data_IF_121735457821
#
_entry.id   IF_121735457821
#
_cell.length_a   1.000
_cell.length_b   1.000
_cell.length_c   1.000
_cell.angle_alpha   90.00
_cell.angle_beta   90.00
_cell.angle_gamma   90.00
#
_symmetry.space_group_name_H-M   'P 1'
#
loop_
_entity.id
_entity.type
_entity.pdbx_description
1 polymer ?
#
# COMPACT_ATOMS: atom_id res chain seq x y z
N UNK A 1 1.24 -46.81 -5.97
CA UNK A 1 0.40 -45.54 -5.93
C UNK A 1 0.46 -44.26 -5.20
N UNK A 2 0.26 -44.65 -4.36
CA UNK A 2 -0.22 -42.92 -3.41
C UNK A 2 1.04 -42.20 -3.33
N UNK A 3 1.92 -42.84 -2.91
CA UNK A 3 3.25 -42.20 -2.99
C UNK A 3 4.23 -41.80 -3.85
N UNK A 4 3.42 -42.18 -5.22
CA UNK A 4 4.10 -41.57 -6.70
C UNK A 4 3.26 -40.29 -6.98
N UNK A 5 1.75 -40.18 -6.16
CA UNK A 5 0.63 -39.37 -6.65
C UNK A 5 1.33 -38.16 -5.28
N UNK A 6 1.41 -38.28 -4.29
CA UNK A 6 2.21 -38.05 -3.32
C UNK A 6 3.44 -36.62 -3.70
N UNK A 7 4.66 -37.65 -4.13
CA UNK A 7 5.66 -37.04 -4.96
C UNK A 7 5.28 -36.00 -6.09
N UNK A 8 4.45 -36.41 -7.43
CA UNK A 8 4.21 -35.76 -8.35
C UNK A 8 3.18 -34.55 -7.80
N UNK A 9 2.55 -34.52 -6.82
CA UNK A 9 1.84 -33.53 -5.85
C UNK A 9 3.06 -32.45 -5.50
N UNK A 10 4.05 -32.82 -5.20
CA UNK A 10 5.17 -32.04 -4.31
C UNK A 10 6.03 -31.17 -5.72
N UNK A 11 6.17 -32.09 -6.91
CA UNK A 11 6.95 -31.78 -8.00
C UNK A 11 5.98 -30.36 -8.59
N UNK A 12 4.87 -30.71 -8.69
CA UNK A 12 3.72 -30.24 -9.33
C UNK A 12 4.03 -28.17 -8.81
N UNK A 13 4.24 -28.38 -7.63
CA UNK A 13 4.52 -26.93 -6.87
C UNK A 13 5.53 -26.68 -7.28
N UNK A 14 6.36 -27.06 -6.79
CA UNK A 14 7.92 -27.08 -6.97
C UNK A 14 8.29 -25.98 -8.65
N UNK A 15 7.28 -26.58 -9.55
CA UNK A 15 7.09 -26.40 -10.98
C UNK A 15 6.78 -24.94 -11.17
N UNK A 16 5.43 -24.95 -10.06
CA UNK A 16 4.74 -23.56 -10.25
C UNK A 16 5.69 -22.92 -10.24
N UNK A 17 6.15 -23.09 -8.90
CA UNK A 17 7.24 -21.69 -8.34
C UNK A 17 8.25 -21.25 -9.25
N UNK A 18 9.00 -22.48 -9.67
CA UNK A 18 10.02 -22.38 -10.47
C UNK A 18 9.38 -21.49 -11.59
N UNK A 19 8.41 -21.81 -12.03
CA UNK A 19 7.93 -21.07 -13.72
C UNK A 19 7.27 -19.72 -13.27
N UNK A 20 6.78 -19.44 -11.65
CA UNK A 20 6.35 -18.28 -11.14
C UNK A 20 8.01 -17.29 -10.95
N UNK A 21 8.63 -17.65 -10.41
CA UNK A 21 10.69 -17.17 -10.45
C UNK A 21 10.70 -16.62 -11.90
N UNK A 22 10.98 -17.92 -12.50
CA UNK A 22 11.75 -17.59 -13.99
C UNK A 22 10.37 -16.44 -14.88
N UNK A 23 9.02 -16.50 -14.54
CA UNK A 23 8.09 -15.50 -15.04
C UNK A 23 8.39 -13.83 -14.50
N UNK A 24 8.53 -14.18 -12.87
CA UNK A 24 9.21 -12.96 -12.27
C UNK A 24 10.62 -12.01 -12.79
N UNK A 25 11.73 -13.19 -12.87
CA UNK A 25 12.90 -12.62 -13.87
C UNK A 25 12.37 -12.86 -15.33
N UNK A 26 11.61 -12.84 -16.05
CA UNK A 26 11.01 -12.24 -17.53
C UNK A 26 10.58 -11.07 -17.12
N UNK A 27 9.62 -10.82 -15.98
CA UNK A 27 9.10 -9.25 -16.17
C UNK A 27 9.73 -8.64 -15.66
N UNK A 28 10.69 -9.03 -14.74
CA UNK A 28 12.29 -7.71 -14.65
C UNK A 28 12.83 -7.47 -15.74
N UNK A 29 12.48 -7.62 -17.38
CA UNK A 29 12.78 -7.21 -18.38
C UNK A 29 11.98 -6.40 -19.75
N UNK A 30 10.76 -6.53 -19.14
CA UNK A 30 9.74 -6.16 -19.95
C UNK A 30 9.19 -4.65 -19.50
N UNK A 31 8.24 -3.93 -20.14
CA UNK A 31 7.27 -2.78 -19.89
C UNK A 31 6.12 -3.56 -18.53
N UNK A 32 6.18 -4.65 -18.66
CA UNK A 32 5.43 -5.50 -17.60
C UNK A 32 5.90 -5.34 -15.94
N UNK A 33 7.13 -4.94 -16.21
CA UNK A 33 7.97 -4.37 -15.12
C UNK A 33 7.30 -3.29 -14.43
N UNK A 34 6.48 -2.45 -15.03
CA UNK A 34 5.78 -1.70 -13.88
C UNK A 34 4.53 -2.38 -13.37
N UNK A 35 4.06 -2.86 -14.44
CA UNK A 35 2.67 -4.06 -13.69
C UNK A 35 3.23 -4.67 -12.38
N UNK A 36 4.06 -5.69 -12.57
CA UNK A 36 4.72 -6.18 -11.37
C UNK A 36 4.73 -5.68 -10.16
N UNK A 37 5.53 -3.95 -10.65
CA UNK A 37 6.20 -3.43 -9.23
C UNK A 37 4.65 -2.91 -8.56
N UNK A 38 3.79 -2.26 -9.78
CA UNK A 38 2.03 -2.02 -8.99
C UNK A 38 1.27 -3.16 -8.50
N UNK A 39 1.66 -4.67 -8.45
CA UNK A 39 1.41 -5.82 -8.17
C UNK A 39 1.56 -6.11 -6.51
N UNK A 40 2.82 -5.81 -6.62
CA UNK A 40 3.25 -6.01 -5.23
C UNK A 40 3.49 -4.59 -4.67
N UNK A 41 3.37 -2.98 -4.95
CA UNK A 41 2.87 -2.22 -3.79
C UNK A 41 1.05 -2.58 -3.53
N UNK A 42 0.40 -3.51 -4.03
CA UNK A 42 -0.82 -3.63 -3.63
C UNK A 42 -0.56 -4.42 -2.86
N UNK A 43 0.12 -5.61 -2.92
CA UNK A 43 -0.13 -6.78 -2.61
C UNK A 43 0.63 -6.09 -0.68
N UNK A 44 1.73 -5.62 -0.73
CA UNK A 44 2.70 -4.77 0.37
C UNK A 44 1.46 -3.74 1.07
N UNK A 45 0.76 -2.93 0.58
CA UNK A 45 -0.46 -1.98 1.30
C UNK A 45 -1.39 -2.61 1.33
N UNK A 46 -2.07 -3.88 1.23
CA UNK A 46 -3.22 -4.32 1.69
C UNK A 46 -2.20 -5.42 2.83
N UNK A 47 -1.36 -6.29 2.55
CA UNK A 47 -0.91 -7.27 3.81
C UNK A 47 -0.28 -6.29 4.36
N UNK A 48 0.09 -4.95 4.46
CA UNK A 48 0.34 -4.37 5.84
C UNK A 48 -0.80 -4.29 6.99
N UNK A 49 -1.97 -3.97 6.18
CA UNK A 49 -3.57 -4.46 7.35
C UNK A 49 -3.95 -5.56 8.10
N UNK A 50 -3.14 -6.53 7.26
CA UNK A 50 -3.50 -8.07 8.05
C UNK A 50 -3.09 -8.00 9.56
N UNK A 51 -2.31 -7.68 10.19
CA UNK A 51 -2.01 -7.41 12.22
C UNK A 51 -3.81 -6.92 12.43
N UNK A 52 -4.34 -6.26 11.91
CA UNK A 52 -6.00 -5.72 12.51
C UNK A 52 -6.70 -6.90 12.83
N UNK A 53 -6.49 -8.28 11.18
CA UNK A 53 -6.98 -9.51 12.06
C UNK A 53 -7.46 -9.70 13.26
N UNK A 54 -5.77 -10.10 14.10
CA UNK A 54 -5.16 -10.16 15.62
C UNK A 54 -5.47 -9.57 16.28
N UNK A 55 -5.32 -8.31 15.97
CA UNK A 55 -5.08 -6.98 17.05
C UNK A 55 -6.57 -6.26 16.84
N UNK A 56 -7.21 -5.96 17.63
CA UNK A 56 -8.20 -5.19 17.58
C UNK A 56 -8.27 -3.90 18.86
N UNK A 57 -7.23 -3.33 18.13
CA UNK A 57 -6.59 -2.24 19.04
C UNK A 57 -7.05 -1.10 17.71
N UNK A 58 -7.24 0.36 18.12
CA UNK A 58 -7.45 1.73 17.51
C UNK A 58 -5.85 2.35 17.12
N UNK A 59 -4.68 1.21 16.45
CA UNK A 59 -3.44 1.51 16.38
C UNK A 59 -3.42 1.25 14.84
N UNK A 60 -2.84 1.96 14.22
CA UNK A 60 -3.03 1.53 12.20
C UNK A 60 -1.77 1.80 11.92
N UNK A 61 -0.72 1.07 11.42
CA UNK A 61 0.48 0.65 11.14
C UNK A 61 0.35 0.09 9.36
N UNK A 62 -0.44 1.05 8.92
CA UNK A 62 -0.07 0.72 6.91
C UNK A 62 0.67 1.63 6.60
N UNK A 63 0.78 0.44 5.23
CA UNK A 63 1.97 1.35 4.21
C UNK A 63 0.85 1.83 3.29
N UNK A 64 -0.11 1.78 2.81
CA UNK A 64 -0.67 2.11 1.69
C UNK A 64 -0.58 3.92 1.27
N UNK A 65 -0.20 4.48 2.34
CA UNK A 65 0.02 5.70 1.83
C UNK A 65 1.64 5.93 1.76
N UNK A 66 2.29 4.61 1.59
CA UNK A 66 3.63 4.69 1.68
C UNK A 66 3.74 4.49 0.30
N UNK A 67 3.16 3.21 -0.14
CA UNK A 67 3.13 2.73 -1.36
C UNK A 67 2.59 3.69 -2.73
N UNK A 68 1.73 4.22 -2.10
CA UNK A 68 0.58 5.48 -3.61
C UNK A 68 1.32 6.57 -3.30
N UNK A 69 2.18 6.79 -2.44
CA UNK A 69 2.97 8.21 -2.80
C UNK A 69 4.02 7.72 -3.73
N UNK A 70 4.88 6.84 -3.28
CA UNK A 70 5.97 6.57 -3.91
C UNK A 70 5.61 6.24 -5.62
N UNK A 71 4.70 5.28 -5.66
CA UNK A 71 4.19 5.25 -6.91
C UNK A 71 3.57 6.03 -7.64
N UNK A 72 3.14 7.29 -7.12
CA UNK A 72 3.13 8.91 -7.55
C UNK A 72 3.91 9.47 -7.89
N UNK A 73 4.83 9.45 -7.33
CA UNK A 73 6.69 9.64 -7.91
C UNK A 73 6.85 9.02 -8.83
N UNK A 74 6.99 8.03 -9.05
CA UNK A 74 7.59 7.25 -10.09
C UNK A 74 6.48 7.04 -11.30
N UNK A 75 5.51 6.69 -11.51
CA UNK A 75 5.06 6.39 -12.29
C UNK A 75 3.62 7.33 -12.82
N UNK A 76 3.27 8.27 -11.78
CA UNK A 76 2.38 9.55 -11.95
C UNK A 76 1.18 9.20 -11.23
N UNK A 77 0.39 10.09 -11.37
CA UNK A 77 -0.93 9.70 -10.26
C UNK A 77 -1.81 8.18 -10.83
N UNK A 78 -2.20 8.03 -11.94
CA UNK A 78 -3.10 7.19 -12.45
C UNK A 78 -2.80 5.98 -11.79
N UNK A 79 -1.28 5.69 -11.91
CA UNK A 79 -1.15 4.41 -11.57
C UNK A 79 -0.92 4.12 -9.49
N UNK A 80 -0.83 5.44 -9.10
CA UNK A 80 -1.03 5.41 -7.89
C UNK A 80 -2.47 5.54 -7.02
N UNK A 81 -3.03 5.94 -7.53
CA UNK A 81 -4.56 6.34 -7.41
C UNK A 81 -5.07 4.18 -8.09
N UNK A 82 -5.09 3.62 -8.71
CA UNK A 82 -5.19 2.71 -8.76
C UNK A 82 -4.59 1.94 -7.57
N UNK A 83 -3.32 2.08 -7.03
CA UNK A 83 -2.66 1.23 -6.19
C UNK A 83 -3.00 1.75 -4.92
N UNK A 84 -3.53 2.83 -4.58
CA UNK A 84 -4.23 3.19 -3.01
C UNK A 84 -5.14 2.44 -3.23
N UNK A 85 -6.25 2.79 -4.36
CA UNK A 85 -7.99 2.45 -3.96
C UNK A 85 -7.92 0.86 -3.58
N UNK A 86 -6.77 -0.06 -4.05
CA UNK A 86 -6.98 -1.26 -4.31
C UNK A 86 -6.48 -2.06 -3.35
N UNK A 87 -5.53 -1.12 -2.57
CA UNK A 87 -4.75 -1.79 -2.00
C UNK A 87 -5.94 -1.70 -0.44
N UNK A 88 -6.43 0.04 -0.41
CA UNK A 88 -7.07 -0.06 0.91
C UNK A 88 -8.60 -1.21 0.36
N UNK A 89 -9.15 -1.35 -0.79
CA UNK A 89 -9.90 -1.56 -0.75
C UNK A 89 -9.47 -3.55 -0.21
N UNK A 90 -8.43 -4.41 -0.69
CA UNK A 90 -8.28 -5.36 -0.27
C UNK A 90 -8.37 -5.73 1.34
N UNK A 91 -7.57 -4.41 1.49
CA UNK A 91 -7.18 -4.41 2.97
C UNK A 91 -8.07 -4.50 3.69
N UNK A 92 -9.66 -3.30 3.42
CA UNK A 92 -10.87 -3.79 4.22
C UNK A 92 -11.51 -4.89 4.33
N UNK A 93 -11.51 -5.56 3.44
CA UNK A 93 -11.99 -6.53 2.64
C UNK A 93 -11.66 -7.68 3.78
N UNK A 94 -10.31 -7.56 3.53
CA UNK A 94 -9.77 -8.61 4.64
C UNK A 94 -9.66 -8.51 5.97
N UNK A 95 -9.81 -7.54 6.33
CA UNK A 95 -10.23 -6.98 7.71
C UNK A 95 -11.73 -7.04 8.32
N UNK A 96 -12.62 -6.85 7.07
CA UNK A 96 -14.15 -6.81 7.69
C UNK A 96 -14.57 -5.65 7.99
N UNK A 97 -13.53 -4.34 7.70
CA UNK A 97 -13.67 -3.54 7.94
C UNK A 97 -14.47 -2.15 6.91
N UNK A 98 -15.26 -3.12 6.27
CA UNK A 98 -15.79 -2.20 5.24
C UNK A 98 -16.80 -0.62 5.53
N UNK A 99 -16.30 0.37 6.15
CA UNK A 99 -17.20 1.34 6.89
C UNK A 99 -17.49 2.64 6.14
N UNK A 100 -17.45 3.59 6.42
CA UNK A 100 -18.16 4.94 6.12
C UNK A 100 -16.65 5.45 5.52
N UNK A 101 -15.59 5.43 6.62
CA UNK A 101 -14.33 5.84 6.20
C UNK A 101 -13.77 5.28 5.19
N UNK A 102 -14.38 4.38 4.02
CA UNK A 102 -13.31 3.85 2.87
C UNK A 102 -13.91 4.82 1.93
N UNK A 103 -15.03 5.28 2.11
CA UNK A 103 -15.38 6.38 0.79
C UNK A 103 -14.54 7.58 0.93
N UNK A 104 -14.39 8.31 2.57
CA UNK A 104 -13.36 9.58 2.84
C UNK A 104 -11.75 8.86 1.98
N UNK A 105 -11.64 7.43 2.91
CA UNK A 105 -10.41 7.40 2.34
C UNK A 105 -10.12 7.65 0.72
N UNK A 106 -11.05 6.59 -0.05
CA UNK A 106 -10.92 7.21 -1.70
C UNK A 106 -10.22 8.31 -2.20
N UNK A 107 -11.47 9.26 -1.79
CA UNK A 107 -11.30 11.23 -1.80
C UNK A 107 -9.72 11.30 -1.25
N UNK A 108 -9.19 10.96 -0.12
CA UNK A 108 -8.07 11.17 0.53
C UNK A 108 -6.43 10.59 -0.49
N UNK A 109 -6.90 9.01 -1.06
CA UNK A 109 -5.72 8.83 -1.71
C UNK A 109 -5.85 9.57 -2.96
N UNK A 110 -6.87 9.63 -3.72
CA UNK A 110 -7.13 9.88 -4.57
C UNK A 110 -5.84 11.48 -4.76
N UNK A 111 -6.65 12.50 -3.70
CA UNK A 111 -5.85 13.71 -3.70
C UNK A 111 -4.55 13.49 -3.31
N UNK A 112 -3.85 12.67 -2.74
CA UNK A 112 -2.72 12.58 -1.83
C UNK A 112 -1.31 11.86 -3.59
N UNK A 113 -2.51 11.38 -4.17
CA UNK A 113 -1.54 10.64 -5.43
C UNK A 113 -1.40 11.67 -6.23
N UNK A 114 -2.37 12.74 -6.80
CA UNK A 114 -2.39 13.85 -7.39
C UNK A 114 -1.23 14.76 -7.04
N UNK A 115 -1.47 15.19 -5.80
CA UNK A 115 -0.44 16.18 -4.85
C UNK A 115 1.19 15.45 -4.84
N UNK A 116 1.19 14.57 -4.65
CA UNK A 116 2.88 13.46 -4.77
C UNK A 116 2.95 13.68 -6.40
N UNK A 117 2.49 13.12 -7.67
CA UNK A 117 2.72 14.02 -8.58
C UNK A 117 3.28 15.02 -8.87
N UNK A 118 2.46 16.30 -8.55
CA UNK A 118 2.51 17.71 -8.60
C UNK A 118 4.20 18.14 -7.83
N UNK A 119 4.78 17.63 -6.80
CA UNK A 119 5.74 17.98 -6.30
C UNK A 119 6.64 16.73 -6.42
N UNK A 120 6.73 15.83 -7.25
CA UNK A 120 7.77 14.59 -7.39
C UNK A 120 9.03 15.50 -7.22
N UNK A 121 9.63 16.91 -7.24
CA UNK A 121 11.10 17.19 -6.92
C UNK A 121 11.42 17.75 -5.76
N UNK A 122 10.58 17.19 -4.53
CA UNK A 122 10.74 17.65 -3.14
C UNK A 122 11.20 16.47 -2.66
N UNK A 123 12.06 16.11 -1.49
CA UNK A 123 12.54 15.52 -0.98
C UNK A 123 11.42 14.25 -0.71
N UNK A 124 11.58 13.15 -0.87
CA UNK A 124 10.39 11.85 -1.03
C UNK A 124 10.14 12.14 0.74
N UNK A 125 10.93 11.86 1.94
CA UNK A 125 10.81 11.89 2.89
C UNK A 125 9.85 12.99 3.30
N UNK A 126 9.94 14.51 3.21
CA UNK A 126 9.24 15.35 3.53
C UNK A 126 8.09 15.52 2.74
N UNK A 127 7.67 15.18 1.56
CA UNK A 127 6.52 14.95 0.82
C UNK A 127 6.02 14.33 1.46
N UNK A 128 6.37 12.68 1.35
CA UNK A 128 5.99 11.68 2.21
C UNK A 128 5.18 11.47 3.50
N UNK A 129 6.16 12.56 4.24
CA UNK A 129 5.11 12.72 5.69
C UNK A 129 4.32 13.75 5.55
N UNK A 130 4.30 14.93 4.71
CA UNK A 130 3.48 16.13 4.43
C UNK A 130 1.65 15.68 3.86
N UNK A 131 2.28 14.63 2.96
CA UNK A 131 0.97 13.94 2.65
C UNK A 131 0.41 12.81 3.01
N UNK A 132 0.85 12.47 4.24
CA UNK A 132 0.48 11.00 5.42
C UNK A 132 -0.12 11.82 6.18
N UNK A 133 0.04 13.34 6.31
CA UNK A 133 -0.76 14.29 7.49
C UNK A 133 -1.61 14.85 6.51
N UNK A 134 -1.59 15.45 5.21
CA UNK A 134 -2.97 16.20 4.37
C UNK A 134 -3.85 14.92 4.29
N UNK A 135 -3.55 13.37 4.37
CA UNK A 135 -4.47 12.21 3.93
C UNK A 135 -5.81 12.45 5.49
N UNK A 136 -5.28 12.50 6.19
CA UNK A 136 -5.37 12.49 7.78
C UNK A 136 -6.55 14.05 7.62
N UNK A 137 -6.16 14.89 7.32
CA UNK A 137 -6.65 16.03 7.58
C UNK A 137 -8.09 15.74 6.57
N UNK A 138 -7.80 15.23 5.59
CA UNK A 138 -8.83 14.66 4.69
C UNK A 138 -9.77 13.99 5.46
N UNK A 139 -9.54 12.72 5.83
CA UNK A 139 -10.56 11.49 6.10
C UNK A 139 -11.02 12.41 7.78
N UNK A 140 -10.67 12.51 8.91
CA UNK A 140 -10.58 12.65 9.63
C UNK A 140 -12.15 13.20 9.72
N UNK A 141 -12.15 14.74 9.67
CA UNK A 141 -13.35 15.54 9.40
C UNK A 141 -14.50 14.88 8.84
N UNK A 142 -14.17 14.29 7.64
CA UNK A 142 -15.47 13.22 6.78
C UNK A 142 -15.92 12.26 7.83
N UNK A 143 -15.27 11.29 8.22
CA UNK A 143 -15.43 10.19 9.32
C UNK A 143 -16.23 11.07 10.63
N UNK A 144 -15.57 12.29 11.12
CA UNK A 144 -16.42 12.86 12.36
C UNK A 144 -17.71 13.45 12.37
N UNK A 145 -17.98 14.00 10.64
CA UNK A 145 -19.38 14.17 10.35
C UNK A 145 -20.45 13.43 9.87
N UNK A 146 -20.06 11.80 9.69
CA UNK A 146 -20.21 10.82 9.93
C UNK A 146 -20.73 9.86 10.79
N UNK A 147 -20.54 10.36 12.10
CA UNK A 147 -20.55 9.98 13.52
C UNK A 147 -19.29 8.81 14.24
N UNK A 148 -18.50 9.07 13.28
CA UNK A 148 -17.53 8.62 13.88
C UNK A 148 -17.00 8.95 15.54
N UNK A 149 -16.48 8.34 16.41
CA UNK A 149 -15.71 8.29 17.71
C UNK A 149 -14.43 9.33 17.46
N UNK A 150 -14.54 10.60 18.30
CA UNK A 150 -13.24 11.52 18.20
C UNK A 150 -11.82 10.75 18.71
N UNK A 151 -12.31 10.09 19.66
CA UNK A 151 -11.11 9.52 20.83
C UNK A 151 -10.35 8.03 19.78
N UNK A 152 -11.43 7.54 19.60
CA UNK A 152 -10.72 6.38 18.55
C UNK A 152 -9.94 7.10 17.33
N UNK A 153 -10.73 7.90 16.11
CA UNK A 153 -9.95 9.08 15.50
C UNK A 153 -8.78 9.10 15.76
N UNK A 154 -8.69 9.97 16.79
CA UNK A 154 -7.61 10.80 17.19
C UNK A 154 -6.36 9.30 17.38
N UNK A 155 -6.43 8.33 17.71
CA UNK A 155 -5.43 7.45 18.08
C UNK A 155 -4.84 6.72 16.95
N UNK A 156 -6.01 6.52 16.04
CA UNK A 156 -5.82 5.95 14.83
C UNK A 156 -5.02 6.91 14.41
N UNK A 157 -5.33 7.68 13.52
CA UNK A 157 -4.67 8.91 12.66
C UNK A 157 -3.31 9.49 13.12
N UNK A 158 -3.22 9.34 14.47
CA UNK A 158 -1.98 9.82 15.12
C UNK A 158 -1.07 8.44 15.22
N UNK A 159 -1.37 7.36 15.56
CA UNK A 159 -0.61 6.16 15.42
C UNK A 159 0.02 5.77 13.52
N UNK A 160 -0.96 6.21 13.11
CA UNK A 160 0.08 5.74 11.87
C UNK A 160 0.33 7.40 10.73
N UNK A 161 0.03 8.17 11.53
CA UNK A 161 1.10 9.47 11.07
C UNK A 161 2.55 8.72 11.70
N UNK A 162 2.69 8.76 12.84
CA UNK A 162 3.98 8.32 13.32
C UNK A 162 4.57 7.05 12.65
N UNK A 163 3.74 6.48 12.69
CA UNK A 163 4.14 5.06 12.12
C UNK A 163 4.57 5.30 10.63
N UNK A 164 3.98 6.23 9.97
CA UNK A 164 4.84 6.20 8.70
C UNK A 164 5.34 7.24 8.58
N UNK A 165 6.23 8.50 9.56
CA UNK A 165 6.98 9.17 9.68
C UNK A 165 8.34 8.23 10.05
N UNK A 166 8.22 7.50 10.45
CA UNK A 166 9.38 6.29 10.73
C UNK A 166 9.48 5.69 9.62
N UNK A 167 8.77 5.29 8.46
CA UNK A 167 8.13 4.56 7.49
C UNK A 167 9.17 5.49 6.37
N UNK A 168 8.54 6.56 5.98
CA UNK A 168 9.48 7.51 5.39
C UNK A 168 10.67 7.52 5.55
N UNK A 169 11.12 8.07 7.33
CA UNK A 169 12.78 8.13 7.28
C UNK A 169 13.70 6.87 6.87
N UNK A 170 12.99 5.79 7.58
CA UNK A 170 13.71 4.73 7.11
C UNK A 170 14.19 4.05 5.36
N UNK A 171 12.68 4.12 4.86
CA UNK A 171 12.49 3.11 4.04
C UNK A 171 12.05 3.94 2.44
N UNK A 172 11.94 5.02 2.60
CA UNK A 172 11.63 6.28 1.00
C UNK A 172 12.61 5.94 0.69
N UNK A 173 14.08 6.50 0.75
CA UNK A 173 15.16 6.74 -0.01
C UNK A 173 14.88 5.55 -0.62
N UNK A 174 15.84 4.59 0.12
CA UNK A 174 16.12 2.87 -0.52
C UNK A 174 14.91 2.69 -1.53
N UNK A 175 13.38 2.67 -1.21
CA UNK A 175 12.60 1.90 -1.95
C UNK A 175 13.19 2.77 -2.84
N UNK A 176 12.90 4.26 -3.43
CA UNK A 176 12.50 5.23 -4.21
C UNK A 176 13.75 5.13 -5.42
N UNK A 177 15.01 4.76 -4.94
CA UNK A 177 16.12 4.02 -5.64
C UNK A 177 15.71 3.23 -6.12
N UNK A 178 15.40 1.53 -5.42
CA UNK A 178 15.25 0.77 -6.13
C UNK A 178 13.77 0.53 -7.00
N UNK A 179 12.51 1.62 -6.89
CA UNK A 179 11.69 1.81 -7.93
C UNK A 179 12.27 2.82 -9.27
N UNK A 180 13.19 3.63 -9.23
CA UNK A 180 13.79 4.09 -10.19
C UNK A 180 14.62 3.46 -11.04
N UNK A 181 15.23 2.43 -10.64
CA UNK A 181 15.68 1.59 -11.06
C UNK A 181 15.52 0.09 -11.84
N UNK A 182 14.33 0.07 -11.01
CA UNK A 182 13.68 -1.35 -11.36
C UNK A 182 12.98 -1.10 -12.98
N UNK A 183 12.22 0.03 -13.13
CA UNK A 183 12.08 0.23 -14.72
C UNK A 183 12.58 0.25 -15.48
#
# INVERSE_FOLDING_TARGET
MAEFLKNARNNYKKLIVALAAVLAIYLLFTGVRVIVVILAMIVIGAGSTFYQIFFRSPINFELIKFVTILCSVVFGPVPAIIVGIISNFIGKMMTGKLEADFIASIIALVAISILASAFKGVDIVLLGIILVVVYHLIIFPIVLSLGGNIGYGVIYSGSNIIFNIATFNLLARPVLWILQNAV
#
